data_IF_942238581064
#
_entry.id   IF_942238581064
#
_cell.length_a   1.000
_cell.length_b   1.000
_cell.length_c   1.000
_cell.angle_alpha   90.00
_cell.angle_beta   90.00
_cell.angle_gamma   90.00
#
_symmetry.space_group_name_H-M   'P 1'
#
loop_
_entity.id
_entity.type
_entity.pdbx_description
1 polymer ?
#
# COMPACT_ATOMS: atom_id res chain seq x y z
N UNK A 1 -13.15 7.08 -27.22
CA UNK A 1 -13.77 8.11 -27.04
C UNK A 1 -13.68 8.64 -25.75
N UNK A 2 -13.90 10.39 -25.91
CA UNK A 2 -13.29 11.37 -24.73
C UNK A 2 -13.11 10.79 -23.27
N UNK A 3 -12.29 11.26 -22.26
CA UNK A 3 -12.39 11.24 -20.85
C UNK A 3 -13.11 12.46 -20.23
N UNK A 4 -14.55 12.21 -20.11
CA UNK A 4 -15.24 13.09 -19.26
C UNK A 4 -16.66 12.75 -19.13
N UNK A 5 -17.52 12.08 -19.81
CA UNK A 5 -18.64 11.31 -19.68
C UNK A 5 -19.01 10.87 -18.02
N UNK A 6 -20.23 11.99 -17.78
CA UNK A 6 -20.70 11.42 -16.35
C UNK A 6 -21.28 9.93 -16.35
N UNK A 7 -20.51 8.72 -15.03
CA UNK A 7 -20.83 7.53 -14.82
C UNK A 7 -22.46 7.14 -15.23
N UNK A 8 -23.81 8.11 -14.79
CA UNK A 8 -24.76 8.24 -14.94
C UNK A 8 -25.21 7.88 -16.31
N UNK A 9 -24.34 8.52 -17.51
CA UNK A 9 -25.09 8.91 -18.69
C UNK A 9 -24.41 7.68 -19.26
N UNK A 10 -23.52 7.06 -18.81
CA UNK A 10 -23.04 5.71 -19.25
C UNK A 10 -24.12 4.33 -19.12
N UNK A 11 -24.39 4.41 -17.90
CA UNK A 11 -25.66 3.56 -17.32
C UNK A 11 -26.40 3.68 -18.08
N UNK A 12 -27.00 4.72 -18.47
CA UNK A 12 -28.20 5.10 -19.37
C UNK A 12 -28.72 4.39 -20.56
N UNK A 13 -27.18 4.53 -20.94
CA UNK A 13 -26.94 4.12 -22.45
C UNK A 13 -26.90 1.83 -22.26
N UNK A 14 -26.64 1.87 -21.53
CA UNK A 14 -26.32 0.60 -21.42
C UNK A 14 -27.98 -0.18 -20.98
N UNK A 15 -28.71 0.54 -20.14
CA UNK A 15 -30.36 0.32 -19.49
C UNK A 15 -30.93 0.28 -20.85
N UNK A 16 -30.58 1.38 -21.82
CA UNK A 16 -31.38 1.16 -23.28
C UNK A 16 -31.27 0.30 -24.52
N UNK A 17 -29.54 -0.42 -24.10
CA UNK A 17 -29.28 -0.69 -25.45
C UNK A 17 -29.99 -2.52 -24.59
N UNK A 18 -29.91 -2.60 -23.50
CA UNK A 18 -30.69 -4.16 -22.68
C UNK A 18 -32.45 -4.27 -22.81
N UNK A 19 -33.23 -2.69 -22.86
CA UNK A 19 -34.44 -2.81 -23.36
C UNK A 19 -34.38 -2.93 -24.59
N UNK A 20 -33.28 -2.83 -25.67
CA UNK A 20 -33.76 -2.91 -27.04
C UNK A 20 -33.42 -4.62 -27.04
N UNK A 21 -32.43 -5.05 -26.83
CA UNK A 21 -31.98 -6.38 -26.44
C UNK A 21 -33.52 -7.17 -26.81
N UNK A 22 -34.29 -6.95 -25.25
CA UNK A 22 -35.12 -7.48 -24.77
C UNK A 22 -36.50 -7.44 -25.53
N UNK A 23 -36.78 -6.39 -26.67
CA UNK A 23 -37.53 -5.90 -27.71
C UNK A 23 -37.78 -7.23 -28.92
N UNK A 24 -36.37 -7.60 -28.88
CA UNK A 24 -35.47 -8.63 -30.30
C UNK A 24 -35.93 -9.73 -29.33
N UNK A 25 -36.15 -10.24 -28.39
CA UNK A 25 -36.43 -11.59 -27.63
C UNK A 25 -35.01 -12.26 -27.62
N UNK A 26 -34.30 -11.09 -27.19
CA UNK A 26 -33.21 -11.78 -26.60
C UNK A 26 -33.19 -11.52 -25.08
N UNK A 27 -32.72 -12.86 -24.43
CA UNK A 27 -33.04 -13.00 -22.98
C UNK A 27 -31.10 -12.78 -22.80
N UNK A 28 -30.88 -11.55 -21.64
CA UNK A 28 -29.26 -11.69 -21.40
C UNK A 28 -29.62 -11.75 -19.74
N UNK A 29 -28.58 -12.99 -19.24
CA UNK A 29 -28.97 -13.21 -17.91
C UNK A 29 -28.13 -12.49 -17.17
N UNK A 30 -28.56 -12.34 -15.67
CA UNK A 30 -28.25 -10.94 -15.14
C UNK A 30 -26.73 -10.95 -15.01
N UNK A 31 -26.43 -12.14 -14.92
CA UNK A 31 -24.45 -12.15 -14.84
C UNK A 31 -24.05 -11.42 -15.95
N UNK A 32 -24.33 -11.84 -16.86
CA UNK A 32 -23.53 -11.63 -18.12
C UNK A 32 -24.06 -9.92 -18.48
N UNK A 33 -25.13 -9.13 -17.92
CA UNK A 33 -25.51 -8.31 -17.51
C UNK A 33 -24.64 -7.24 -16.90
N UNK A 34 -24.37 -8.41 -15.84
CA UNK A 34 -23.20 -7.55 -15.32
C UNK A 34 -21.85 -7.03 -15.71
N UNK A 35 -21.59 -8.86 -16.31
CA UNK A 35 -19.91 -8.55 -16.94
C UNK A 35 -20.03 -7.24 -18.30
N UNK A 36 -21.17 -7.63 -19.13
CA UNK A 36 -20.88 -6.72 -19.91
C UNK A 36 -20.99 -4.67 -20.09
N UNK A 37 -21.68 -4.54 -18.51
CA UNK A 37 -21.91 -3.48 -17.54
C UNK A 37 -20.51 -2.92 -17.24
N UNK A 38 -19.67 -3.91 -16.84
CA UNK A 38 -18.45 -3.89 -16.43
C UNK A 38 -17.51 -3.70 -17.44
N UNK A 39 -17.39 -4.63 -18.73
CA UNK A 39 -16.39 -4.44 -19.83
C UNK A 39 -16.55 -2.71 -20.33
N UNK A 40 -17.99 -2.09 -20.41
CA UNK A 40 -18.35 -0.92 -21.06
C UNK A 40 -17.69 0.33 -20.24
N UNK A 41 -17.18 0.15 -18.91
CA UNK A 41 -16.40 1.03 -18.29
C UNK A 41 -14.68 1.51 -18.95
N UNK A 42 -14.95 2.41 -18.98
CA UNK A 42 -13.19 2.81 -19.67
C UNK A 42 -11.74 2.31 -18.99
N UNK A 43 -10.59 2.31 -20.03
CA UNK A 43 -9.39 1.99 -19.10
C UNK A 43 -9.26 2.41 -17.52
N UNK A 44 -9.54 3.52 -17.70
CA UNK A 44 -9.15 4.11 -16.39
C UNK A 44 -9.71 3.13 -14.81
N UNK A 45 -10.72 2.58 -15.49
CA UNK A 45 -11.79 1.73 -14.42
C UNK A 45 -11.33 0.15 -14.41
N UNK A 46 -10.45 -0.16 -15.11
CA UNK A 46 -9.57 -1.58 -15.57
C UNK A 46 -9.65 -2.21 -14.67
N UNK A 47 -8.56 -1.80 -13.70
CA UNK A 47 -8.63 -2.20 -11.98
C UNK A 47 -9.80 -2.38 -11.63
N UNK A 48 -10.85 -1.94 -11.61
CA UNK A 48 -12.20 -2.04 -10.93
C UNK A 48 -13.17 -3.76 -11.43
N UNK A 49 -13.06 -3.27 -12.92
CA UNK A 49 -13.49 -4.18 -13.62
C UNK A 49 -13.14 -6.16 -13.72
N UNK A 50 -11.51 -5.66 -13.96
CA UNK A 50 -11.27 -6.96 -12.97
C UNK A 50 -11.20 -7.65 -11.85
N UNK A 51 -11.21 -6.55 -10.86
CA UNK A 51 -11.64 -7.02 -9.49
C UNK A 51 -12.53 -7.78 -9.72
N UNK A 52 -13.76 -6.95 -10.10
CA UNK A 52 -15.48 -7.40 -10.36
C UNK A 52 -15.57 -8.71 -11.16
N UNK A 53 -14.88 -8.57 -11.84
CA UNK A 53 -15.23 -10.12 -12.76
C UNK A 53 -14.65 -11.11 -12.50
N UNK A 54 -13.48 -11.36 -12.10
CA UNK A 54 -12.89 -12.17 -11.37
C UNK A 54 -12.47 -12.43 -9.62
N UNK A 55 -12.90 -11.29 -8.83
CA UNK A 55 -12.63 -11.60 -7.58
C UNK A 55 -13.77 -12.23 -7.46
N UNK A 56 -13.88 -13.72 -7.31
CA UNK A 56 -14.63 -14.81 -6.79
C UNK A 56 -14.27 -14.81 -5.40
N UNK A 57 -15.16 -13.76 -4.14
CA UNK A 57 -16.37 -14.44 -3.61
C UNK A 57 -17.12 -13.25 -3.16
N UNK A 58 -18.38 -13.55 -2.34
CA UNK A 58 -19.23 -12.86 -1.87
C UNK A 58 -19.13 -12.50 -0.69
N UNK A 59 -19.73 -10.91 -0.71
CA UNK A 59 -20.19 -10.24 0.61
C UNK A 59 -21.12 -11.53 1.21
N UNK A 60 -20.09 -11.93 2.38
CA UNK A 60 -20.75 -12.50 3.17
C UNK A 60 -20.68 -12.28 5.00
N UNK A 61 -21.48 -11.21 5.36
CA UNK A 61 -21.60 -11.02 6.68
C UNK A 61 -21.36 -12.41 7.61
N UNK A 62 -20.83 -11.59 8.91
CA UNK A 62 -20.41 -12.16 9.75
C UNK A 62 -20.10 -14.29 10.20
N UNK A 63 -18.72 -13.74 10.51
CA UNK A 63 -17.89 -15.01 11.12
C UNK A 63 -18.32 -16.29 10.73
N UNK A 64 -16.64 -16.91 10.76
CA UNK A 64 -16.01 -17.71 10.54
C UNK A 64 -14.77 -17.71 10.33
N UNK A 65 -13.93 -18.13 10.91
CA UNK A 65 -12.05 -18.10 10.52
C UNK A 65 -11.95 -19.25 9.42
N UNK A 66 -11.24 -18.82 8.13
CA UNK A 66 -10.14 -19.36 7.37
C UNK A 66 -9.33 -19.42 6.79
N UNK A 67 -8.29 -20.24 6.50
CA UNK A 67 -7.34 -19.67 6.23
C UNK A 67 -6.39 -19.51 4.59
N UNK A 68 -4.94 -18.27 4.92
CA UNK A 68 -4.14 -18.31 4.03
C UNK A 68 -4.50 -19.26 2.62
N UNK A 69 -3.99 -18.41 1.72
CA UNK A 69 -3.87 -18.98 -0.08
C UNK A 69 -4.38 -17.66 -1.07
N UNK A 70 -3.38 -16.97 -0.56
CA UNK A 70 -3.65 -15.66 -1.80
C UNK A 70 -4.12 -14.72 -2.37
N UNK A 71 -4.57 -13.93 -1.65
CA UNK A 71 -5.68 -12.91 -1.63
C UNK A 71 -4.43 -11.39 -2.13
N UNK A 72 -4.79 -11.22 -3.25
CA UNK A 72 -3.85 -9.87 -3.81
C UNK A 72 -5.04 -8.34 -3.23
N UNK A 73 -3.74 -7.87 -2.58
CA UNK A 73 -3.49 -6.46 -2.03
C UNK A 73 -4.43 -5.61 -2.78
N UNK A 74 -5.92 -5.21 -3.07
CA UNK A 74 -5.79 -4.00 -3.26
C UNK A 74 -5.87 -3.01 -2.01
N UNK A 75 -4.59 -2.63 -2.60
CA UNK A 75 -4.35 -1.36 -1.91
C UNK A 75 -5.19 -0.32 -1.82
N UNK A 76 -6.09 -0.20 -0.80
CA UNK A 76 -6.78 0.74 0.29
C UNK A 76 -5.37 1.42 -0.04
N UNK A 77 -5.42 3.16 -0.11
CA UNK A 77 -4.29 3.85 0.18
C UNK A 77 -3.58 3.85 1.50
N UNK A 78 -3.56 3.05 2.36
CA UNK A 78 -3.10 2.96 3.55
C UNK A 78 -1.40 2.36 3.75
N UNK A 79 -0.95 2.31 2.75
CA UNK A 79 0.64 2.22 2.76
C UNK A 79 1.46 2.68 1.57
N UNK A 80 0.95 3.83 0.81
CA UNK A 80 1.83 4.48 0.07
C UNK A 80 2.76 5.08 0.79
N UNK A 81 2.78 5.48 1.47
CA UNK A 81 3.92 5.94 2.40
C UNK A 81 5.15 4.92 3.71
N UNK A 82 4.37 4.22 3.30
CA UNK A 82 5.10 2.86 3.95
C UNK A 82 6.44 2.16 3.45
N UNK A 83 7.55 2.13 4.48
CA UNK A 83 8.93 1.82 4.07
C UNK A 83 8.91 0.04 4.37
N UNK A 84 9.14 -0.52 3.19
CA UNK A 84 9.19 -2.09 3.20
C UNK A 84 10.89 -2.32 3.14
N UNK A 85 11.31 -3.20 3.93
CA UNK A 85 12.65 -4.05 4.16
C UNK A 85 12.94 -5.18 3.27
N UNK A 86 13.29 -4.55 1.76
CA UNK A 86 13.20 -5.21 1.08
C UNK A 86 15.13 -6.17 0.96
N UNK A 87 15.21 -7.33 0.72
CA UNK A 87 16.66 -8.03 0.57
C UNK A 87 16.99 -8.37 -0.62
N UNK A 88 15.53 -7.76 -1.80
CA UNK A 88 16.53 -7.99 -3.41
C UNK A 88 16.96 -6.35 -3.90
N UNK A 89 16.97 -5.51 -3.17
CA UNK A 89 16.91 -4.47 -3.52
C UNK A 89 18.27 -3.77 -2.90
N UNK A 90 19.15 -3.25 -4.07
CA UNK A 90 20.54 -2.97 -3.59
C UNK A 90 20.82 -1.26 -3.09
N UNK A 91 19.90 -0.31 -2.51
CA UNK A 91 19.72 0.66 -2.41
C UNK A 91 18.73 0.90 -1.44
N UNK A 92 18.77 1.90 -0.73
CA UNK A 92 17.43 2.88 0.42
C UNK A 92 16.63 3.85 -1.09
N UNK A 93 15.81 3.70 -1.23
CA UNK A 93 15.22 4.04 -2.47
C UNK A 93 13.64 4.71 -2.23
N UNK A 94 12.93 5.61 -2.79
CA UNK A 94 11.96 5.98 -2.51
C UNK A 94 11.37 7.19 -4.31
N UNK A 95 9.94 6.85 -3.85
CA UNK A 95 9.71 8.25 -5.27
C UNK A 95 8.98 9.60 -4.46
N UNK A 96 9.60 9.47 -3.39
CA UNK A 96 8.82 10.94 -2.62
C UNK A 96 10.00 11.61 -2.01
N UNK A 97 10.18 13.08 -2.84
CA UNK A 97 11.24 13.99 -2.62
C UNK A 97 11.00 14.90 -1.88
N UNK A 98 9.89 15.15 -1.27
CA UNK A 98 9.62 16.05 -0.07
C UNK A 98 9.44 15.63 1.44
N UNK A 99 10.40 14.25 1.27
CA UNK A 99 10.56 13.75 2.70
C UNK A 99 12.16 13.48 2.70
N UNK A 100 13.04 14.29 2.03
CA UNK A 100 14.53 14.85 1.75
C UNK A 100 14.53 15.73 2.55
N UNK A 101 15.76 15.73 3.80
CA UNK A 101 16.20 16.69 4.27
C UNK A 101 17.28 17.13 4.15
N UNK A 102 18.12 16.35 3.00
CA UNK A 102 19.22 17.31 1.99
C UNK A 102 19.14 16.39 0.70
N UNK A 103 19.05 17.25 -0.40
CA UNK A 103 19.03 17.04 -1.75
C UNK A 103 20.10 17.07 -2.36
N UNK A 104 20.85 16.16 -2.99
CA UNK A 104 21.75 16.50 -3.99
C UNK A 104 21.54 16.21 -5.60
N UNK A 105 20.83 17.47 -6.03
CA UNK A 105 20.51 16.39 -7.52
C UNK A 105 21.74 16.53 -8.55
N UNK A 106 21.83 15.63 -9.36
CA UNK A 106 22.66 15.39 -10.36
C UNK A 106 22.94 13.54 -11.27
N UNK A 107 23.55 13.56 -11.72
CA UNK A 107 23.45 12.01 -12.69
C UNK A 107 23.89 11.22 -12.20
N UNK A 108 23.21 10.49 -11.08
CA UNK A 108 23.61 9.64 -9.84
C UNK A 108 23.87 8.10 -10.46
N UNK A 109 23.63 7.74 -11.75
CA UNK A 109 23.61 6.69 -12.94
C UNK A 109 22.54 6.34 -12.78
N UNK A 110 21.90 5.36 -13.18
CA UNK A 110 20.64 4.33 -13.42
C UNK A 110 20.77 2.95 -12.71
N UNK A 111 19.52 2.11 -12.13
CA UNK A 111 18.90 0.80 -12.15
C UNK A 111 18.78 0.60 -12.84
N UNK A 112 18.54 -0.88 -12.39
CA UNK A 112 17.75 -2.06 -12.96
C UNK A 112 16.77 -1.96 -11.92
N UNK A 113 15.13 -2.21 -12.66
CA UNK A 113 14.13 -2.25 -11.19
C UNK A 113 14.16 -4.49 -11.49
N UNK A 114 13.25 -4.78 -10.61
CA UNK A 114 13.34 -6.55 -10.74
C UNK A 114 12.16 -6.76 -12.01
N UNK A 115 12.00 -5.92 -12.93
CA UNK A 115 10.63 -5.89 -14.16
C UNK A 115 11.88 -5.60 -15.37
N UNK A 116 13.05 -5.42 -14.98
CA UNK A 116 14.29 -4.83 -16.20
C UNK A 116 14.52 -3.60 -16.50
N UNK A 117 13.19 -3.24 -15.80
CA UNK A 117 13.26 -1.45 -16.68
C UNK A 117 14.41 -0.87 -16.12
N UNK A 118 15.11 0.03 -16.61
CA UNK A 118 16.00 1.23 -16.50
C UNK A 118 15.50 2.58 -16.04
N UNK A 119 15.47 2.82 -15.12
CA UNK A 119 15.18 3.78 -13.92
C UNK A 119 16.78 4.66 -13.47
N UNK A 120 16.54 6.39 -14.09
CA UNK A 120 17.12 6.82 -13.56
C UNK A 120 17.37 7.49 -12.54
N UNK A 121 18.21 7.80 -11.42
CA UNK A 121 18.56 7.84 -10.09
C UNK A 121 18.41 9.66 -10.33
N UNK A 122 17.67 10.12 -9.73
CA UNK A 122 17.14 11.57 -10.09
C UNK A 122 17.77 12.96 -8.78
N UNK A 123 18.17 11.70 -7.89
CA UNK A 123 19.39 12.29 -6.63
C UNK A 123 19.23 11.28 -5.70
N UNK A 124 19.89 12.03 -4.53
CA UNK A 124 20.80 11.20 -3.51
C UNK A 124 20.08 12.12 -2.31
N UNK A 125 20.06 11.87 -1.24
CA UNK A 125 19.51 11.99 0.02
C UNK A 125 19.35 11.62 1.44
N UNK A 126 19.57 12.03 2.35
CA UNK A 126 19.12 11.63 3.46
C UNK A 126 17.05 11.53 4.04
N UNK A 127 16.89 10.97 4.83
CA UNK A 127 15.42 11.01 5.32
C UNK A 127 15.53 10.53 6.56
N UNK A 128 14.46 11.09 7.23
CA UNK A 128 14.32 11.02 8.60
C UNK A 128 13.06 10.01 8.86
N UNK A 129 13.38 9.55 9.59
CA UNK A 129 12.40 8.35 9.99
C UNK A 129 12.27 7.86 11.85
N UNK A 130 10.80 8.39 12.12
CA UNK A 130 10.15 8.35 13.57
C UNK A 130 10.29 6.79 13.81
N UNK A 131 10.99 6.34 14.56
CA UNK A 131 10.86 4.70 15.09
C UNK A 131 9.34 4.43 15.86
N UNK A 132 8.96 3.77 16.58
CA UNK A 132 8.05 2.96 17.26
C UNK A 132 8.18 3.89 18.72
N UNK A 133 9.47 3.66 19.29
CA UNK A 133 9.83 4.03 20.16
C UNK A 133 10.34 5.77 20.41
N UNK A 134 9.15 6.32 19.45
CA UNK A 134 9.34 7.78 19.32
C UNK A 134 11.07 8.14 19.10
N UNK A 135 12.00 7.53 19.15
CA UNK A 135 13.43 8.23 18.19
C UNK A 135 13.25 8.28 16.70
N UNK A 136 13.89 9.27 16.22
CA UNK A 136 14.22 9.46 14.92
C UNK A 136 15.66 9.03 14.57
N UNK A 137 15.80 8.15 13.90
CA UNK A 137 16.94 7.86 12.86
C UNK A 137 16.30 8.55 11.84
N UNK A 138 17.98 8.71 10.96
CA UNK A 138 18.63 9.04 9.56
C UNK A 138 18.70 8.13 8.52
N UNK A 139 18.23 7.76 7.83
CA UNK A 139 18.46 6.83 6.30
C UNK A 139 19.44 7.53 5.66
N UNK A 140 20.44 7.33 4.96
CA UNK A 140 21.72 7.54 4.52
C UNK A 140 21.32 7.36 2.99
N UNK A 141 22.47 7.98 2.24
CA UNK A 141 21.92 7.60 0.73
C UNK A 141 21.45 6.82 -0.03
N UNK A 142 20.04 7.77 0.70
CA UNK A 142 18.69 7.08 -0.32
C UNK A 142 17.96 7.84 -2.16
N UNK A 143 18.34 7.04 -2.31
CA UNK A 143 17.95 7.20 -4.02
C UNK A 143 16.65 7.66 -4.85
N UNK A 144 16.23 8.61 -4.92
CA UNK A 144 15.02 9.28 -5.90
C UNK A 144 14.69 8.77 -6.61
N UNK A 145 13.84 7.64 -6.86
CA UNK A 145 13.34 7.31 -8.07
C UNK A 145 12.19 7.34 -8.77
N UNK A 146 11.74 8.05 -9.47
CA UNK A 146 10.23 8.98 -9.69
C UNK A 146 9.55 7.66 -10.22
N UNK A 147 10.23 6.58 -10.78
CA UNK A 147 9.02 5.45 -11.26
C UNK A 147 8.75 4.53 -10.63
N UNK A 148 9.10 4.45 -9.27
CA UNK A 148 9.06 3.59 -7.77
C UNK A 148 7.73 3.75 -7.30
N UNK A 149 6.88 2.20 -7.14
CA UNK A 149 5.99 2.24 -6.52
C UNK A 149 5.35 2.49 -5.04
N UNK A 150 6.74 1.97 -4.71
CA UNK A 150 6.78 1.86 -3.25
C UNK A 150 8.09 2.27 -2.31
N UNK A 151 8.22 2.82 -1.40
CA UNK A 151 9.48 2.92 -0.74
C UNK A 151 10.65 1.50 -0.36
N UNK A 152 11.30 1.58 0.05
CA UNK A 152 12.53 0.25 0.00
C UNK A 152 13.46 0.92 0.88
N UNK A 153 13.76 -0.38 2.11
CA UNK A 153 15.26 -0.14 2.65
C UNK A 153 15.95 -0.94 2.18
N UNK A 154 16.99 -1.44 1.45
CA UNK A 154 17.54 -2.51 1.33
C UNK A 154 18.10 -2.62 2.86
N UNK A 155 18.27 -4.41 2.93
CA UNK A 155 18.49 -4.90 3.90
C UNK A 155 19.94 -5.10 3.65
N UNK A 156 20.20 -5.39 2.16
CA UNK A 156 22.02 -5.67 1.85
C UNK A 156 22.29 -4.16 2.69
N UNK A 157 22.31 -2.80 2.05
CA UNK A 157 22.54 -2.02 2.28
C UNK A 157 22.94 -2.07 4.28
N UNK A 158 21.50 -2.11 4.80
CA UNK A 158 21.87 -2.39 6.13
C UNK A 158 23.25 -3.23 6.83
N UNK A 159 22.83 -4.53 6.16
CA UNK A 159 24.34 -5.45 6.57
C UNK A 159 25.59 -5.30 6.45
N UNK A 160 25.63 -4.29 5.56
CA UNK A 160 26.93 -3.90 4.97
C UNK A 160 27.90 -2.53 6.10
N UNK A 161 26.32 -1.73 6.54
CA UNK A 161 26.83 -1.16 7.42
C UNK A 161 27.23 -1.59 9.12
N UNK A 162 26.48 -3.22 9.08
CA UNK A 162 26.68 -3.63 10.71
C UNK A 162 25.25 -3.74 11.20
N UNK A 163 23.92 -3.21 10.46
CA UNK A 163 23.11 -3.77 10.97
C UNK A 163 22.43 -5.28 10.77
N UNK A 164 22.07 -5.72 11.71
CA UNK A 164 22.02 -7.32 11.34
C UNK A 164 20.21 -7.94 11.91
N UNK A 165 19.79 -8.23 11.02
CA UNK A 165 18.42 -8.51 10.52
C UNK A 165 17.91 -9.88 11.55
N UNK A 166 17.32 -9.77 12.45
CA UNK A 166 16.65 -10.98 13.50
C UNK A 166 15.18 -10.88 13.66
N UNK A 167 15.13 -12.39 13.40
CA UNK A 167 13.61 -12.96 13.51
C UNK A 167 13.08 -12.66 15.16
N UNK A 168 12.25 -12.04 15.43
CA UNK A 168 11.38 -12.37 17.15
C UNK A 168 10.98 -14.02 17.20
N UNK A 169 10.64 -13.54 17.55
CA UNK A 169 10.11 -15.42 18.60
C UNK A 169 8.71 -15.78 17.72
N UNK A 170 7.71 -14.44 18.01
CA UNK A 170 6.38 -14.42 17.16
C UNK A 170 6.31 -14.95 15.69
N UNK A 171 8.16 -14.80 15.14
CA UNK A 171 8.39 -14.66 13.40
C UNK A 171 7.08 -13.89 12.85
N UNK A 172 6.52 -13.05 13.51
CA UNK A 172 5.65 -11.98 13.12
C UNK A 172 7.05 -10.19 12.87
N UNK A 173 7.71 -10.37 13.33
CA UNK A 173 8.46 -9.06 14.02
C UNK A 173 9.95 -9.75 13.05
N UNK A 174 10.63 -8.42 12.47
CA UNK A 174 12.38 -8.34 12.66
C UNK A 174 13.01 -7.48 13.25
N UNK A 175 13.50 -7.55 13.33
CA UNK A 175 14.02 -6.56 14.45
C UNK A 175 15.61 -6.09 13.59
N UNK A 176 16.03 -5.25 13.12
CA UNK A 176 17.54 -4.66 12.87
C UNK A 176 17.89 -4.63 14.19
N UNK A 177 19.47 -4.91 14.00
CA UNK A 177 19.63 -4.43 15.30
C UNK A 177 21.58 -4.22 15.46
N UNK A 178 22.53 -3.32 16.03
CA UNK A 178 23.42 -2.98 16.12
C UNK A 178 24.11 -3.36 17.08
N UNK A 179 24.80 -4.39 17.18
CA UNK A 179 24.97 -4.94 18.60
C UNK A 179 24.13 -5.02 19.42
N UNK A 180 23.89 -4.53 20.75
CA UNK A 180 22.66 -4.89 22.18
C UNK A 180 21.46 -4.46 21.47
N UNK A 181 21.61 -3.09 20.29
CA UNK A 181 19.99 -2.03 20.48
C UNK A 181 19.50 -2.69 19.31
N UNK A 182 18.11 -2.77 19.11
CA UNK A 182 17.23 -2.28 18.82
C UNK A 182 17.23 -1.37 17.69
N UNK A 183 17.62 -0.98 16.20
CA UNK A 183 17.29 0.26 15.96
C UNK A 183 16.01 0.28 14.30
N UNK A 184 15.33 -0.91 14.41
CA UNK A 184 14.12 -0.62 13.69
C UNK A 184 13.94 -1.83 13.38
N UNK A 185 11.96 -2.09 13.74
CA UNK A 185 11.38 -3.36 13.46
C UNK A 185 10.41 -2.93 12.25
N UNK A 186 10.44 -4.16 11.65
CA UNK A 186 9.29 -4.70 10.64
C UNK A 186 8.71 -5.51 10.90
N UNK A 187 7.23 -5.60 10.74
CA UNK A 187 5.87 -6.42 11.08
C UNK A 187 5.81 -7.22 9.63
N UNK A 188 6.03 -8.49 9.54
CA UNK A 188 5.34 -8.83 8.52
C UNK A 188 3.71 -8.56 8.31
N UNK A 189 3.75 -8.39 7.00
CA UNK A 189 2.44 -8.16 6.08
C UNK A 189 1.78 -9.23 5.29
N UNK A 190 0.74 -9.64 4.76
CA UNK A 190 0.53 -10.39 4.08
C UNK A 190 1.32 -10.92 2.72
N UNK A 191 1.81 -12.02 2.64
CA UNK A 191 2.88 -12.76 1.84
C UNK A 191 4.27 -12.47 2.19
N UNK A 192 4.80 -12.31 3.24
CA UNK A 192 5.94 -12.38 3.77
C UNK A 192 6.84 -11.25 3.64
N UNK A 193 6.21 -10.19 3.21
CA UNK A 193 6.60 -8.93 3.37
C UNK A 193 7.02 -8.12 4.35
N UNK A 194 7.94 -7.21 5.13
CA UNK A 194 8.41 -6.73 6.26
C UNK A 194 8.18 -5.46 5.90
N UNK A 195 7.09 -4.35 6.29
CA UNK A 195 6.89 -3.20 6.16
C UNK A 195 7.75 -2.76 7.90
N UNK A 196 7.95 -2.00 7.76
CA UNK A 196 8.93 -0.78 8.58
C UNK A 196 7.41 -0.10 9.83
N UNK A 197 7.85 -0.67 11.32
CA UNK A 197 7.10 -0.26 12.12
C UNK A 197 7.85 1.47 12.63
N UNK A 198 7.27 2.17 11.65
CA UNK A 198 8.08 3.61 11.59
C UNK A 198 6.92 4.67 11.01
N UNK A 199 7.41 5.77 11.11
CA UNK A 199 6.74 6.96 10.11
C UNK A 199 8.10 7.60 9.36
N UNK A 200 7.77 8.14 8.29
CA UNK A 200 8.75 9.17 7.70
C UNK A 200 8.69 10.58 8.29
N UNK A 201 9.27 11.42 8.67
CA UNK A 201 9.38 12.88 9.48
C UNK A 201 9.09 13.82 8.03
N UNK A 202 8.29 14.97 7.52
CA UNK A 202 8.44 15.45 7.01
C UNK A 202 8.81 16.69 7.85
N UNK A 203 9.78 17.47 7.11
CA UNK A 203 9.67 19.06 7.69
C UNK A 203 8.43 19.67 7.26
N UNK A 204 7.52 20.35 7.93
CA UNK A 204 6.54 21.41 7.03
C UNK A 204 5.10 20.65 7.98
N UNK A 205 4.88 19.87 8.44
CA UNK A 205 3.81 19.67 9.20
C UNK A 205 3.74 17.91 10.13
N UNK A 206 2.58 18.56 10.80
CA UNK A 206 3.16 17.63 12.13
C UNK A 206 1.97 16.71 11.81
N UNK A 207 2.44 15.40 11.58
CA UNK A 207 1.69 14.40 11.65
C UNK A 207 1.35 14.08 12.46
N UNK A 208 -0.15 14.12 12.64
CA UNK A 208 -1.46 14.03 13.47
C UNK A 208 -1.13 12.11 13.73
N UNK A 209 -0.92 11.51 14.94
CA UNK A 209 -0.89 10.03 15.29
C UNK A 209 -2.20 9.86 14.85
N UNK A 210 -2.41 9.38 13.28
CA UNK A 210 -3.46 8.05 13.43
C UNK A 210 -3.25 6.84 13.70
N UNK A 211 -2.99 7.04 15.31
CA UNK A 211 -2.62 5.68 15.60
C UNK A 211 -3.44 5.46 17.03
N UNK A 212 -4.67 5.80 16.91
CA UNK A 212 -5.89 5.03 18.18
C UNK A 212 -6.58 4.43 17.51
N UNK A 213 -7.25 3.55 18.38
CA UNK A 213 -7.88 2.96 18.03
C UNK A 213 -9.47 3.02 18.74
N UNK A 214 -9.63 4.63 18.25
CA UNK A 214 -10.96 5.07 18.74
C UNK A 214 -12.33 3.91 18.65
N UNK A 215 -12.54 3.21 17.70
CA UNK A 215 -13.07 2.52 17.79
C UNK A 215 -13.83 1.45 19.16
N UNK A 216 -11.98 1.38 19.76
CA UNK A 216 -12.37 0.34 21.00
C UNK A 216 -12.78 1.59 22.18
N UNK A 217 -12.22 2.64 22.23
CA UNK A 217 -12.80 3.63 23.49
C UNK A 217 -14.33 3.81 23.24
N UNK A 218 -14.39 4.23 22.01
CA UNK A 218 -16.40 4.08 22.01
C UNK A 218 -16.90 3.08 22.71
N UNK A 219 -16.18 1.92 22.69
CA UNK A 219 -17.27 0.65 23.01
C UNK A 219 -16.99 0.13 24.60
N UNK A 220 -15.70 1.11 24.91
CA UNK A 220 -15.80 1.24 26.62
C UNK A 220 -16.80 2.42 27.33
N UNK A 221 -16.97 3.20 26.35
CA UNK A 221 -17.73 4.80 27.18
C UNK A 221 -19.27 4.13 27.26
N UNK A 222 -19.62 3.42 26.33
CA UNK A 222 -20.98 2.99 26.19
C UNK A 222 -21.59 1.60 27.41
N UNK A 223 -20.37 1.44 27.81
CA UNK A 223 -20.73 0.41 29.24
C UNK A 223 -21.07 0.88 30.47
N UNK A 224 -20.89 2.21 30.30
CA UNK A 224 -20.90 2.97 31.66
C UNK A 224 -22.30 3.63 32.03
N UNK A 225 -23.01 3.75 30.99
CA UNK A 225 -23.89 4.46 31.27
C UNK A 225 -25.28 4.10 31.29
N UNK A 226 -25.67 2.86 32.26
CA UNK A 226 -26.70 2.09 32.42
C UNK A 226 -26.73 1.51 33.93
N UNK A 227 -25.23 2.15 35.16
CA UNK A 227 -25.55 1.59 36.48
C UNK A 227 -25.73 3.21 37.24
N UNK A 228 -27.17 3.69 37.26
CA UNK A 228 -27.57 4.57 38.26
C UNK A 228 -29.10 4.66 37.97
N UNK A 229 -29.41 3.65 38.21
CA UNK A 229 -31.18 3.58 38.34
C UNK A 229 -31.03 3.47 40.22
#
# INVERSE_FOLDING_TARGET
MQEGSDLAQRVNVFNQIITNLARLDVSIEDEDRAIILLCSLLFSYEHLVTTLTYGKEMIKNDNSNYSDGDMLFVSTNQYVDAWILDSGCSYHMTPNREWFTSYRSGNSGSIYLGDDRCCNIAGISEVRIKMYERTVRTLYDVRYILDLKKNLISMGSLHKNGFIPKADEDREIIRIVKGALTVMKGKIIARSIYKLLGNTVVDGVQSVDSCDDNTKLWHMCLGHLNERG
#
